data_IF_041195224375
#
_entry.id   IF_041195224375
#
_cell.length_a   1.000
_cell.length_b   1.000
_cell.length_c   1.000
_cell.angle_alpha   90.00
_cell.angle_beta   90.00
_cell.angle_gamma   90.00
#
_symmetry.space_group_name_H-M   'P 1'
#
loop_
_entity.id
_entity.type
_entity.pdbx_description
1 polymer ?
#
# COMPACT_ATOMS: atom_id res chain seq x y z
N UNK A 1 -10.09 -6.99 2.11
CA UNK A 1 -11.03 -6.23 1.65
C UNK A 1 -10.63 -5.45 0.23
N UNK A 2 -11.27 -4.89 -0.34
CA UNK A 2 -10.79 -4.39 -1.70
C UNK A 2 -10.85 -2.60 -1.13
N UNK A 3 -9.22 -2.14 -1.40
CA UNK A 3 -8.80 -0.57 -0.58
C UNK A 3 -8.85 -0.25 -2.12
N UNK A 4 -8.59 -0.44 -3.46
CA UNK A 4 -8.27 -0.11 -4.51
C UNK A 4 -8.61 -0.51 -5.92
N UNK A 5 -9.45 -0.29 -6.72
CA UNK A 5 -9.43 -0.76 -8.23
C UNK A 5 -9.16 0.51 -9.21
N UNK A 6 -7.84 -0.02 -9.78
CA UNK A 6 -7.63 1.10 -10.85
C UNK A 6 -7.69 0.13 -12.53
N UNK A 7 -8.29 0.58 -13.49
CA UNK A 7 -8.52 0.29 -14.79
C UNK A 7 -8.43 1.46 -15.67
N UNK A 8 -7.12 1.27 -16.30
CA UNK A 8 -7.23 2.55 -17.57
C UNK A 8 -6.82 1.56 -19.22
N UNK A 9 -6.43 2.47 -19.84
CA UNK A 9 -5.62 2.00 -21.00
C UNK A 9 -4.74 1.38 -20.80
N UNK A 10 -3.36 1.56 -19.41
CA UNK A 10 -2.14 1.28 -19.35
C UNK A 10 -2.16 0.29 -18.35
N UNK A 11 -2.99 -0.24 -17.59
CA UNK A 11 -2.91 -0.90 -16.38
C UNK A 11 -3.94 -1.15 -15.63
N UNK A 12 -4.53 -2.37 -15.10
CA UNK A 12 -5.64 -3.08 -14.47
C UNK A 12 -5.15 -3.47 -13.00
N UNK A 13 -5.69 -3.12 -12.05
CA UNK A 13 -5.10 -3.91 -10.57
C UNK A 13 -6.13 -3.67 -9.67
N UNK A 14 -5.68 -4.16 -8.34
CA UNK A 14 -6.18 -4.32 -7.31
C UNK A 14 -5.54 -4.25 -6.30
N UNK A 15 -5.82 -3.37 -5.35
CA UNK A 15 -5.24 -3.32 -4.02
C UNK A 15 -6.60 -3.59 -3.17
N UNK A 16 -5.53 -4.95 -2.01
CA UNK A 16 -6.35 -5.79 -1.32
C UNK A 16 -5.87 -5.87 0.13
N UNK A 17 -6.81 -5.43 1.23
CA UNK A 17 -6.80 -5.58 2.69
C UNK A 17 -6.75 -7.44 2.78
N UNK A 18 -5.30 -8.09 3.12
CA UNK A 18 -5.16 -9.50 3.38
C UNK A 18 -5.24 -9.13 5.27
N UNK A 19 -6.15 -10.18 5.75
CA UNK A 19 -6.22 -10.89 7.12
C UNK A 19 -6.17 -11.95 7.32
N UNK A 20 -5.95 -12.59 6.68
CA UNK A 20 -5.68 -14.08 6.05
C UNK A 20 -4.62 -14.69 4.90
N UNK A 21 -3.29 -15.36 5.13
CA UNK A 21 -3.25 -16.20 6.09
C UNK A 21 -2.32 -15.21 7.46
N UNK A 22 -1.98 -14.15 6.91
CA UNK A 22 -1.33 -12.85 7.49
C UNK A 22 -1.84 -11.68 6.83
N UNK A 23 -1.54 -10.65 8.19
CA UNK A 23 -2.36 -8.90 7.99
C UNK A 23 -1.23 -8.40 6.45
N UNK A 24 -1.82 -8.16 5.61
CA UNK A 24 -0.85 -7.12 4.73
C UNK A 24 -1.53 -6.33 4.04
N UNK A 25 -0.67 -6.01 2.62
CA UNK A 25 -1.50 -5.73 1.31
C UNK A 25 -1.33 -7.00 0.14
N UNK A 26 -1.95 -6.82 -0.66
CA UNK A 26 -1.64 -7.64 -2.05
C UNK A 26 -2.19 -6.16 -3.14
N UNK A 27 -1.23 -6.22 -3.74
CA UNK A 27 -1.39 -5.36 -4.92
C UNK A 27 -0.83 -6.59 -5.95
N UNK A 28 -2.29 -7.14 -7.05
CA UNK A 28 -2.78 -7.54 -7.83
C UNK A 28 -2.79 -6.97 -9.30
N UNK A 29 -2.34 -7.00 -10.25
CA UNK A 29 -2.95 -6.70 -11.34
C UNK A 29 -2.33 -7.04 -12.64
N UNK A 30 -2.80 -6.51 -14.11
CA UNK A 30 -1.90 -6.95 -15.47
C UNK A 30 -1.99 -4.80 -15.89
N UNK A 31 -0.56 -5.37 -16.91
CA UNK A 31 -0.01 -3.76 -17.34
C UNK A 31 0.07 -4.50 -18.74
N UNK A 32 0.30 -3.34 -19.79
CA UNK A 32 0.50 -3.76 -21.25
C UNK A 32 2.14 -3.12 -21.32
N UNK A 33 2.82 -4.34 -22.13
CA UNK A 33 4.26 -4.18 -22.65
C UNK A 33 4.41 -4.68 -23.92
N UNK A 34 4.76 -3.66 -24.84
CA UNK A 34 4.99 -3.84 -26.11
C UNK A 34 4.26 -5.07 -26.40
N UNK A 35 3.04 -5.55 -26.88
CA UNK A 35 1.80 -6.20 -27.50
C UNK A 35 1.35 -7.44 -27.04
N UNK A 36 1.85 -7.05 -25.64
CA UNK A 36 1.61 -8.29 -24.61
C UNK A 36 0.85 -7.52 -23.68
N UNK A 37 0.23 -8.35 -22.28
CA UNK A 37 0.07 -8.17 -21.37
C UNK A 37 0.77 -8.87 -19.82
N UNK A 38 1.62 -8.53 -19.40
CA UNK A 38 2.10 -8.64 -18.11
C UNK A 38 1.18 -8.79 -16.89
N UNK A 39 1.36 -10.19 -15.93
CA UNK A 39 0.31 -9.97 -14.85
C UNK A 39 1.37 -10.03 -13.70
N UNK A 40 1.26 -9.23 -12.75
CA UNK A 40 2.07 -9.30 -11.28
C UNK A 40 1.27 -9.22 -10.03
N UNK A 41 1.81 -9.92 -8.90
CA UNK A 41 1.24 -9.80 -7.78
C UNK A 41 2.44 -9.60 -7.20
N UNK A 42 2.11 -8.42 -6.36
CA UNK A 42 3.24 -8.19 -4.95
C UNK A 42 2.49 -7.95 -3.81
N UNK A 43 3.06 -9.28 -2.70
CA UNK A 43 2.90 -8.83 -1.54
C UNK A 43 3.73 -8.35 -0.37
N UNK A 44 2.87 -7.53 0.42
CA UNK A 44 3.52 -6.46 1.77
C UNK A 44 2.17 -6.74 2.89
N UNK A 45 3.28 -8.50 3.44
CA UNK A 45 3.00 -8.32 4.67
C UNK A 45 3.46 -7.51 5.87
N UNK A 46 3.07 -7.20 6.98
CA UNK A 46 3.42 -6.63 8.23
C UNK A 46 4.14 -7.03 9.11
N UNK A 47 3.97 -8.58 9.28
CA UNK A 47 4.74 -9.23 10.48
C UNK A 47 3.88 -9.12 11.91
N UNK A 48 5.00 -9.67 12.16
CA UNK A 48 4.00 -9.97 14.01
C UNK A 48 3.87 -8.99 14.95
N UNK A 49 5.54 -8.07 14.70
CA UNK A 49 5.11 -7.44 15.17
C UNK A 49 4.99 -5.77 14.72
N UNK A 50 4.10 -6.15 13.07
CA UNK A 50 3.00 -5.03 12.90
C UNK A 50 2.47 -3.55 13.72
N UNK A 51 1.64 -4.19 14.89
CA UNK A 51 1.16 -3.51 15.75
C UNK A 51 1.80 -2.86 16.76
N UNK A 52 2.98 -3.26 17.34
CA UNK A 52 3.95 -2.66 18.00
C UNK A 52 5.00 -1.56 17.37
N UNK A 53 5.31 -1.58 16.04
CA UNK A 53 5.74 -1.01 14.73
C UNK A 53 5.17 0.40 14.82
N UNK A 54 3.80 -0.13 14.68
CA UNK A 54 2.52 1.37 14.64
C UNK A 54 2.47 1.72 15.46
N UNK A 55 2.29 2.08 16.75
CA UNK A 55 2.81 2.00 17.94
C UNK A 55 3.55 2.92 18.27
N UNK A 56 4.87 2.56 17.85
CA UNK A 56 6.21 2.96 18.01
C UNK A 56 6.28 4.50 17.16
N UNK A 57 6.32 4.29 16.18
CA UNK A 57 6.15 5.03 14.86
C UNK A 57 4.83 6.77 15.05
N UNK A 58 3.70 5.97 15.06
CA UNK A 58 3.22 7.14 14.96
C UNK A 58 3.26 8.09 15.51
N UNK A 59 3.64 8.39 17.33
CA UNK A 59 3.95 9.57 17.59
C UNK A 59 5.19 10.55 16.80
N UNK A 60 6.35 9.67 16.61
CA UNK A 60 7.38 9.88 15.61
C UNK A 60 6.85 10.98 14.04
N UNK A 61 5.79 10.08 13.43
CA UNK A 61 5.61 10.46 12.64
C UNK A 61 4.84 11.81 12.92
N UNK A 62 3.57 12.48 13.54
CA UNK A 62 3.09 13.50 14.42
C UNK A 62 3.37 13.96 14.27
N UNK A 63 4.72 14.36 15.55
CA UNK A 63 5.69 15.09 15.87
C UNK A 63 6.62 15.70 14.79
N UNK A 64 7.10 15.10 13.76
CA UNK A 64 7.32 15.32 12.34
C UNK A 64 6.28 16.15 11.49
N UNK A 65 5.47 15.53 11.22
CA UNK A 65 4.66 16.61 10.20
C UNK A 65 4.19 17.68 10.65
N UNK A 66 3.94 17.83 12.37
CA UNK A 66 3.42 18.97 13.06
C UNK A 66 4.77 19.89 13.02
N UNK A 67 6.19 19.33 13.12
CA UNK A 67 6.95 20.60 12.81
C UNK A 67 7.48 20.99 11.23
N UNK A 68 7.60 20.18 10.28
CA UNK A 68 7.73 20.41 8.97
C UNK A 68 6.62 21.04 7.96
N UNK A 69 5.37 20.57 8.03
CA UNK A 69 4.22 21.37 7.54
C UNK A 69 3.93 22.53 8.60
N UNK A 70 4.38 22.71 9.94
CA UNK A 70 3.78 24.47 9.73
C UNK A 70 3.69 25.59 8.91
N UNK A 71 2.42 25.89 8.65
CA UNK A 71 2.10 26.77 7.83
C UNK A 71 3.40 28.17 7.37
N UNK A 72 3.76 27.65 5.91
CA UNK A 72 3.89 28.92 5.28
C UNK A 72 3.02 29.80 5.01
N UNK A 73 2.66 30.62 5.22
CA UNK A 73 1.67 31.50 5.07
C UNK A 73 1.32 32.23 3.64
#
# INVERSE_FOLDING_TARGET
MVERVRQDDKQRFVVLRLNAPAPGIALIGTYGTDGSANASMALYLYGDDAEQRAAEGEPKWRNWFGETFKHSR
#
